data_IF_623948079454
#
_entry.id   IF_623948079454
#
_cell.length_a   1.000
_cell.length_b   1.000
_cell.length_c   1.000
_cell.angle_alpha   90.00
_cell.angle_beta   90.00
_cell.angle_gamma   90.00
#
_symmetry.space_group_name_H-M   'P 1'
#
loop_
_entity.id
_entity.type
_entity.pdbx_description
1 polymer ?
#
# COMPACT_ATOMS: atom_id res chain seq x y z
N UNK A 1 -18.15 17.91 8.81
CA UNK A 1 -18.47 17.17 7.56
C UNK A 1 -17.49 15.77 7.96
N UNK A 2 -18.26 14.71 7.01
CA UNK A 2 -17.39 13.53 8.06
C UNK A 2 -16.28 12.77 6.70
N UNK A 3 -15.11 13.50 7.25
CA UNK A 3 -13.72 12.45 6.47
C UNK A 3 -13.88 11.49 6.67
N UNK A 4 -14.75 10.87 6.38
CA UNK A 4 -14.39 9.48 6.61
C UNK A 4 -15.00 8.82 5.42
N UNK A 5 -14.65 7.45 4.62
CA UNK A 5 -15.49 6.41 3.80
C UNK A 5 -15.76 5.22 4.86
N UNK A 6 -17.20 5.12 4.37
CA UNK A 6 -17.29 3.57 5.29
C UNK A 6 -18.36 2.86 4.65
N UNK A 7 -18.27 1.59 4.79
CA UNK A 7 -18.80 0.75 4.29
C UNK A 7 -19.77 -0.82 5.45
N UNK A 8 -20.72 -1.21 5.07
CA UNK A 8 -21.58 -2.29 5.53
C UNK A 8 -20.79 -3.36 5.62
N UNK A 9 -20.36 -3.99 5.04
CA UNK A 9 -20.06 -4.98 4.30
C UNK A 9 -17.81 -4.95 3.89
N UNK A 10 -17.37 -6.03 4.07
CA UNK A 10 -16.13 -6.88 3.51
C UNK A 10 -16.30 -5.88 2.50
N UNK A 11 -14.58 -5.85 1.90
CA UNK A 11 -14.44 -5.71 0.51
C UNK A 11 -14.92 -6.86 -0.49
N UNK A 12 -15.08 -6.65 -1.61
CA UNK A 12 -15.69 -8.04 -2.37
C UNK A 12 -14.43 -8.54 -3.26
N UNK A 13 -13.39 -7.74 -3.48
CA UNK A 13 -12.33 -7.63 -3.91
C UNK A 13 -11.34 -6.50 -3.95
N UNK A 14 -10.37 -6.35 -4.33
CA UNK A 14 -8.79 -6.07 -3.73
C UNK A 14 -9.34 -4.89 -4.46
N UNK A 15 -9.71 -3.62 -5.12
CA UNK A 15 -10.30 -2.35 -5.24
C UNK A 15 -11.55 -1.91 -4.38
N UNK A 16 -11.89 -2.43 -3.69
CA UNK A 16 -12.87 -2.19 -2.52
C UNK A 16 -12.21 -2.10 -1.17
N UNK A 17 -10.93 -2.07 -1.28
CA UNK A 17 -10.07 -2.08 0.03
C UNK A 17 -9.63 -0.86 0.37
N UNK A 18 -9.51 -0.59 1.56
CA UNK A 18 -9.06 0.57 2.40
C UNK A 18 -7.39 0.78 2.05
N UNK A 19 -6.83 1.47 1.76
CA UNK A 19 -5.77 2.06 1.67
C UNK A 19 -5.02 2.73 2.77
N UNK A 20 -3.34 2.05 3.40
CA UNK A 20 -3.09 2.47 4.31
C UNK A 20 -1.69 2.73 3.57
N UNK A 21 -0.47 3.89 4.63
CA UNK A 21 0.80 3.51 4.44
C UNK A 21 1.03 4.96 5.11
N UNK A 22 2.65 4.66 5.16
CA UNK A 22 3.92 5.52 5.60
C UNK A 22 4.75 5.86 4.61
N UNK A 23 4.22 5.72 2.97
CA UNK A 23 5.15 6.44 1.93
C UNK A 23 6.08 5.55 1.84
N UNK A 24 7.23 4.63 2.61
CA UNK A 24 7.93 3.61 2.58
C UNK A 24 7.08 2.03 2.39
N UNK A 25 6.18 1.94 3.23
CA UNK A 25 5.63 0.65 2.99
C UNK A 25 3.92 0.88 3.09
N UNK A 26 3.13 0.25 2.26
CA UNK A 26 2.33 0.33 1.83
C UNK A 26 1.06 -0.71 2.32
N UNK A 27 -0.20 -0.54 2.35
CA UNK A 27 -1.08 -1.59 3.17
C UNK A 27 -2.19 -1.57 2.44
N UNK A 28 -3.05 -2.42 1.59
CA UNK A 28 -4.79 -2.59 1.61
C UNK A 28 -5.60 -3.12 2.62
N UNK A 29 -5.97 -3.10 3.21
CA UNK A 29 -7.47 -3.51 4.18
C UNK A 29 -8.61 -3.84 3.60
N UNK A 30 -8.85 -5.55 3.62
CA UNK A 30 -10.12 -5.80 2.69
C UNK A 30 -11.46 -5.92 3.83
N UNK A 31 -10.56 -6.15 5.54
CA UNK A 31 -11.91 -6.28 5.92
C UNK A 31 -12.63 -7.62 6.28
N UNK A 32 -12.17 -8.40 5.82
CA UNK A 32 -13.06 -10.14 5.93
C UNK A 32 -13.50 -10.08 7.09
N UNK A 33 -14.12 -11.06 7.42
CA UNK A 33 -15.17 -11.37 8.22
C UNK A 33 -14.42 -13.05 8.65
N UNK A 34 -14.04 -13.86 7.61
CA UNK A 34 -13.93 -15.32 8.02
C UNK A 34 -12.23 -15.13 8.01
N UNK A 35 -11.57 -14.34 7.23
CA UNK A 35 -10.34 -14.40 7.07
C UNK A 35 -9.90 -12.61 6.93
N UNK A 36 -9.68 -11.96 7.54
CA UNK A 36 -8.87 -10.46 6.76
C UNK A 36 -7.43 -11.14 5.93
N UNK A 37 -7.48 -10.31 5.04
CA UNK A 37 -6.22 -9.96 4.23
C UNK A 37 -6.04 -8.08 4.11
N UNK A 38 -4.67 -7.90 4.33
CA UNK A 38 -4.16 -6.78 4.41
C UNK A 38 -3.05 -7.39 3.26
N UNK A 39 -2.79 -6.81 1.88
CA UNK A 39 -2.07 -6.64 0.93
C UNK A 39 -0.87 -5.27 1.43
N UNK A 40 -0.12 -6.03 1.58
CA UNK A 40 1.70 -5.30 1.77
C UNK A 40 2.38 -4.75 0.36
N UNK A 41 2.59 -3.74 0.66
CA UNK A 41 3.92 -2.98 -0.08
C UNK A 41 5.18 -2.14 0.12
N UNK A 42 5.83 -2.97 -0.33
CA UNK A 42 7.18 -1.97 -0.04
C UNK A 42 7.54 -0.93 -1.30
N UNK A 43 8.15 0.12 -1.43
CA UNK A 43 8.16 1.23 -2.48
C UNK A 43 8.99 1.07 -3.27
N UNK A 44 10.16 0.52 -2.63
CA UNK A 44 11.38 -0.08 -3.65
C UNK A 44 11.45 -1.94 -4.28
N UNK A 45 10.22 -2.39 -3.60
CA UNK A 45 9.97 -3.73 -4.03
C UNK A 45 9.91 -3.80 -5.52
N UNK A 46 10.40 -4.31 -6.31
CA UNK A 46 10.79 -4.57 -8.06
C UNK A 46 10.97 -6.10 -7.81
N UNK A 47 11.03 -6.95 -9.53
CA UNK A 47 11.96 -7.82 -9.65
C UNK A 47 13.42 -7.73 -9.75
N UNK A 48 13.83 -6.54 -9.79
CA UNK A 48 15.07 -6.04 -9.83
C UNK A 48 16.21 -6.96 -10.76
N UNK A 49 15.52 -7.51 -11.96
CA UNK A 49 16.58 -8.01 -12.73
C UNK A 49 16.97 -7.28 -13.91
N UNK A 50 16.47 -6.04 -14.26
CA UNK A 50 17.01 -5.01 -15.39
C UNK A 50 17.97 -4.17 -14.85
N UNK A 51 18.98 -3.93 -13.84
CA UNK A 51 19.40 -2.71 -13.03
C UNK A 51 20.42 -1.97 -14.26
N UNK A 52 20.85 -2.71 -15.50
CA UNK A 52 21.25 -2.11 -16.89
C UNK A 52 20.61 -1.37 -17.46
N UNK A 53 20.76 -0.35 -17.51
CA UNK A 53 20.03 0.76 -18.35
C UNK A 53 21.02 1.89 -19.30
N UNK A 54 21.88 0.83 -18.93
CA UNK A 54 23.15 1.87 -20.44
C UNK A 54 22.66 1.83 -22.20
N UNK A 55 22.10 2.91 -22.51
CA UNK A 55 21.67 2.97 -23.72
C UNK A 55 23.53 2.98 -24.68
N UNK A 56 22.74 2.38 -25.43
CA UNK A 56 23.71 2.12 -26.83
C UNK A 56 23.80 3.59 -27.44
N UNK A 57 24.81 4.15 -27.77
CA UNK A 57 24.64 5.50 -28.72
C UNK A 57 24.16 5.15 -30.19
N UNK A 58 22.94 5.86 -30.44
CA UNK A 58 22.46 5.54 -31.64
C UNK A 58 22.11 7.05 -32.55
N UNK A 59 22.69 8.04 -32.29
CA UNK A 59 22.65 9.43 -32.12
C UNK A 59 23.01 9.25 -33.59
N UNK A 60 23.83 8.79 -34.56
CA UNK A 60 23.80 8.89 -36.20
C UNK A 60 22.61 8.52 -36.93
N UNK A 61 21.45 8.00 -36.67
CA UNK A 61 20.42 8.13 -37.28
C UNK A 61 19.45 9.18 -36.85
N UNK A 62 20.07 9.97 -36.07
CA UNK A 62 18.96 11.38 -36.34
C UNK A 62 18.94 12.37 -37.34
N UNK A 63 19.63 12.49 -37.86
CA UNK A 63 19.37 13.03 -39.04
C UNK A 63 19.32 12.07 -40.32
N UNK A 64 18.78 11.35 -40.44
CA UNK A 64 18.35 10.46 -41.35
C UNK A 64 16.36 10.08 -41.15
N UNK A 65 16.36 10.15 -39.58
CA UNK A 65 15.13 10.59 -39.15
C UNK A 65 14.34 11.74 -39.88
N UNK A 66 15.22 12.40 -39.53
CA UNK A 66 14.97 14.21 -39.77
C UNK A 66 14.30 14.26 -40.86
N UNK A 67 15.16 13.79 -41.87
CA UNK A 67 14.99 13.75 -43.71
C UNK A 67 13.98 13.11 -44.17
N UNK A 68 13.89 12.20 -43.43
CA UNK A 68 12.34 11.41 -43.94
C UNK A 68 11.00 11.63 -43.27
N UNK A 69 11.48 12.43 -42.29
CA UNK A 69 10.28 13.50 -42.13
C UNK A 69 10.00 14.42 -42.36
N UNK A 70 11.06 15.48 -42.74
CA UNK A 70 10.71 16.23 -43.81
C UNK A 70 10.48 16.49 -45.51
N UNK A 71 10.68 15.16 -45.84
CA UNK A 71 10.11 14.06 -47.51
C UNK A 71 8.60 13.84 -46.93
N UNK A 72 8.00 14.07 -46.06
CA UNK A 72 6.42 13.27 -45.71
C UNK A 72 6.90 11.29 -45.72
N UNK A 73 7.61 10.96 -45.76
CA UNK A 73 7.95 9.42 -45.79
C UNK A 73 7.70 8.99 -43.89
N UNK A 74 6.61 8.97 -43.53
CA UNK A 74 6.33 9.01 -42.12
C UNK A 74 6.75 7.29 -41.92
N UNK A 75 6.03 6.13 -43.02
CA UNK A 75 6.32 5.10 -42.33
C UNK A 75 7.96 4.70 -42.17
N UNK A 76 8.65 5.19 -43.05
CA UNK A 76 10.38 5.03 -43.41
C UNK A 76 11.12 5.32 -42.26
N UNK A 77 10.28 6.98 -41.60
CA UNK A 77 10.96 7.52 -40.31
C UNK A 77 10.78 7.04 -39.29
N UNK A 78 9.23 6.05 -38.80
CA UNK A 78 8.93 5.59 -37.43
C UNK A 78 9.39 4.11 -37.56
N UNK A 79 9.79 3.22 -38.96
CA UNK A 79 10.51 2.07 -38.82
C UNK A 79 12.05 2.70 -38.36
N UNK A 80 12.80 3.35 -38.73
CA UNK A 80 14.11 3.78 -38.24
C UNK A 80 14.23 4.48 -36.93
N UNK A 81 13.10 4.87 -36.71
CA UNK A 81 13.62 5.66 -35.11
C UNK A 81 12.67 4.55 -34.34
N UNK A 82 12.19 3.57 -34.47
CA UNK A 82 12.23 2.61 -33.60
C UNK A 82 12.97 1.36 -33.71
N UNK A 83 13.82 1.49 -34.97
CA UNK A 83 15.15 0.34 -34.53
C UNK A 83 16.24 1.21 -34.15
N UNK A 84 16.38 2.64 -34.26
CA UNK A 84 17.47 3.00 -33.70
C UNK A 84 16.91 3.51 -31.75
N UNK A 85 15.72 4.01 -31.13
CA UNK A 85 15.41 3.75 -30.01
C UNK A 85 14.26 3.26 -29.34
N UNK A 86 13.20 2.87 -29.81
CA UNK A 86 12.04 1.80 -29.85
C UNK A 86 12.16 0.47 -28.69
N UNK A 87 13.53 0.21 -27.79
CA UNK A 87 13.59 -0.83 -26.77
C UNK A 87 12.44 -1.87 -27.35
N UNK A 88 12.38 -2.57 -26.23
CA UNK A 88 11.36 -3.77 -26.46
C UNK A 88 10.65 -3.88 -27.16
N UNK A 89 9.79 -2.53 -27.25
CA UNK A 89 8.40 -1.85 -27.75
C UNK A 89 8.78 -1.91 -29.30
N UNK A 90 10.32 -1.88 -29.72
CA UNK A 90 10.35 -1.68 -30.96
C UNK A 90 11.65 -2.86 -31.69
N UNK A 91 10.95 -3.83 -32.35
CA UNK A 91 11.66 -4.45 -33.03
C UNK A 91 12.83 -5.29 -32.70
N UNK A 92 13.65 -5.08 -31.71
CA UNK A 92 15.19 -4.99 -31.31
C UNK A 92 15.27 -6.46 -30.39
N UNK A 93 14.14 -6.72 -29.76
CA UNK A 93 14.56 -8.07 -28.87
C UNK A 93 15.36 -7.12 -27.12
N UNK A 94 15.57 -5.90 -27.07
CA UNK A 94 16.38 -5.36 -26.11
C UNK A 94 15.36 -4.92 -24.75
N UNK A 95 15.69 -5.78 -23.57
CA UNK A 95 14.82 -5.50 -22.34
C UNK A 95 14.99 -3.93 -22.04
N UNK A 96 14.05 -3.20 -22.05
CA UNK A 96 14.50 -1.73 -22.11
C UNK A 96 13.37 -1.20 -20.61
N UNK A 97 12.33 -1.92 -20.40
CA UNK A 97 11.33 -2.01 -19.58
C UNK A 97 12.00 -1.45 -18.03
N UNK A 98 10.87 -0.41 -17.39
CA UNK A 98 11.46 -0.92 -15.73
C UNK A 98 10.85 -2.44 -15.39
N UNK A 99 11.69 -2.37 -14.32
CA UNK A 99 11.15 -3.71 -13.20
C UNK A 99 10.27 -3.84 -12.89
N UNK A 100 8.92 -4.82 -13.69
CA UNK A 100 7.34 -4.45 -12.66
C UNK A 100 7.93 -4.41 -10.66
N UNK A 101 6.69 -3.40 -10.27
CA UNK A 101 6.59 -3.19 -9.07
C UNK A 101 6.13 -4.59 -8.20
N UNK A 102 6.05 -4.53 -7.51
CA UNK A 102 5.40 -6.01 -6.80
C UNK A 102 5.25 -6.09 -5.47
N UNK A 103 3.92 -7.06 -5.18
CA UNK A 103 3.29 -7.20 -4.14
C UNK A 103 4.51 -7.82 -3.21
N UNK A 104 4.55 -7.59 -1.79
CA UNK A 104 5.54 -8.26 -1.08
C UNK A 104 4.46 -9.26 -0.17
N UNK A 105 3.30 -9.56 -0.58
CA UNK A 105 2.79 -10.83 0.17
C UNK A 105 1.21 -10.04 0.71
N UNK A 106 0.78 -10.84 1.51
CA UNK A 106 -0.63 -10.69 2.44
C UNK A 106 -0.02 -10.65 4.10
N UNK A 107 -0.13 -10.30 4.80
CA UNK A 107 -0.75 -10.51 6.21
C UNK A 107 -2.57 -11.04 5.84
N UNK A 108 -2.46 -12.62 6.37
CA UNK A 108 -3.71 -13.08 6.72
C UNK A 108 -4.23 -13.60 8.24
N UNK A 109 -5.01 -13.07 8.55
CA UNK A 109 -5.47 -13.67 9.91
C UNK A 109 -7.28 -14.17 10.30
N UNK A 110 -7.18 -15.48 10.67
CA UNK A 110 -8.64 -15.59 11.01
C UNK A 110 -8.72 -15.36 12.89
N UNK A 111 -10.14 -14.79 13.01
CA UNK A 111 -10.25 -14.86 14.60
C UNK A 111 -11.18 -15.75 14.43
N UNK A 112 -11.48 -16.75 16.21
CA UNK A 112 -12.42 -17.53 16.56
C UNK A 112 -13.41 -16.78 16.98
N UNK A 113 -14.47 -16.57 16.53
CA UNK A 113 -15.75 -15.93 16.37
C UNK A 113 -17.15 -16.76 15.75
N UNK A 114 -18.27 -16.22 16.46
CA UNK A 114 -19.10 -17.17 15.82
C UNK A 114 -19.98 -16.17 14.96
N UNK A 115 -20.98 -15.93 14.37
CA UNK A 115 -21.70 -15.17 13.71
C UNK A 115 -21.47 -13.64 14.26
N UNK A 116 -21.45 -13.04 12.55
CA UNK A 116 -21.14 -11.30 12.84
C UNK A 116 -22.62 -10.63 12.78
N UNK A 117 -22.77 -9.81 13.31
CA UNK A 117 -23.66 -8.31 13.42
C UNK A 117 -23.44 -7.03 13.13
N UNK A 118 -23.93 -6.20 12.76
CA UNK A 118 -23.43 -4.81 13.18
C UNK A 118 -22.08 -4.61 12.67
N UNK A 119 -21.95 -5.10 11.63
CA UNK A 119 -21.00 -4.87 11.19
C UNK A 119 -20.24 -3.45 10.24
N UNK A 120 -18.84 -3.11 10.60
CA UNK A 120 -18.94 -1.96 9.72
C UNK A 120 -17.23 -1.25 9.70
N UNK A 121 -16.69 -1.44 8.39
CA UNK A 121 -15.16 -0.97 7.84
C UNK A 121 -15.39 0.77 7.50
N UNK A 122 -14.44 1.44 8.10
CA UNK A 122 -14.04 3.30 7.67
C UNK A 122 -12.62 3.17 7.57
N UNK A 123 -12.30 4.04 6.84
CA UNK A 123 -10.87 4.87 6.32
C UNK A 123 -11.59 6.22 6.97
N UNK A 124 -11.19 6.51 8.18
CA UNK A 124 -10.82 8.03 8.45
C UNK A 124 -9.35 8.69 8.50
N UNK A 125 -9.68 9.92 7.53
CA UNK A 125 -8.54 10.66 6.52
C UNK A 125 -8.30 11.43 7.21
N UNK A 126 -8.88 11.83 8.45
CA UNK A 126 -8.01 12.62 9.19
C UNK A 126 -7.04 12.21 10.23
N UNK A 127 -7.71 10.79 10.47
CA UNK A 127 -6.84 10.08 11.88
C UNK A 127 -5.65 8.89 10.96
N UNK A 128 -5.75 9.22 9.93
CA UNK A 128 -5.10 8.17 9.13
C UNK A 128 -5.41 7.05 9.30
N UNK A 129 -6.61 6.40 9.65
CA UNK A 129 -6.84 5.17 10.02
C UNK A 129 -8.45 4.23 9.36
N UNK A 130 -7.71 3.15 9.21
CA UNK A 130 -8.61 2.15 8.86
C UNK A 130 -9.67 1.25 9.98
N UNK A 131 -10.76 1.51 10.56
CA UNK A 131 -11.35 0.61 11.61
C UNK A 131 -12.62 -0.05 10.96
N UNK A 132 -12.71 -1.44 11.66
CA UNK A 132 -13.60 -2.21 11.63
C UNK A 132 -13.88 -2.51 12.76
N UNK A 133 -15.42 -2.45 13.08
CA UNK A 133 -16.14 -2.92 14.13
C UNK A 133 -17.27 -3.72 13.84
N UNK A 134 -17.29 -4.96 14.15
CA UNK A 134 -18.63 -5.95 14.60
C UNK A 134 -18.76 -6.48 15.74
N UNK A 135 -20.16 -6.79 15.89
CA UNK A 135 -20.55 -7.77 17.23
C UNK A 135 -20.30 -9.33 16.53
N UNK A 136 -20.46 -10.05 17.68
CA UNK A 136 -20.49 -11.58 17.88
C UNK A 136 -20.03 -12.39 19.08
N UNK A 137 -21.26 -13.19 18.93
CA UNK A 137 -21.15 -13.97 20.65
C UNK A 137 -21.63 -12.85 22.16
N UNK A 138 -21.57 -11.84 21.67
CA UNK A 138 -22.06 -10.59 22.86
C UNK A 138 -20.64 -9.75 22.94
N UNK A 139 -20.06 -10.01 21.99
CA UNK A 139 -18.29 -8.87 22.43
C UNK A 139 -18.68 -7.84 20.55
N UNK A 140 -18.24 -7.25 20.96
CA UNK A 140 -17.73 -5.62 20.52
C UNK A 140 -16.25 -6.52 19.90
N UNK A 141 -15.90 -6.64 18.71
CA UNK A 141 -14.57 -6.89 17.98
C UNK A 141 -14.47 -5.86 17.23
N UNK A 142 -13.18 -4.65 17.54
CA UNK A 142 -12.74 -3.64 17.01
C UNK A 142 -11.26 -3.62 16.67
N UNK A 143 -11.13 -4.25 15.13
CA UNK A 143 -9.87 -4.56 14.25
C UNK A 143 -9.32 -2.33 14.35
N UNK A 144 -7.96 -2.10 14.53
CA UNK A 144 -7.83 -1.23 13.71
C UNK A 144 -6.17 -1.64 13.34
N UNK A 145 -5.98 -0.21 11.57
CA UNK A 145 -4.92 -0.37 11.25
C UNK A 145 -4.30 0.87 10.73
N UNK A 146 -3.45 0.88 10.79
CA UNK A 146 -2.34 2.66 10.85
C UNK A 146 -1.05 2.32 9.81
N UNK A 147 -0.73 2.61 9.30
CA UNK A 147 0.62 2.86 8.89
C UNK A 147 1.36 4.10 9.59
N UNK A 148 2.02 3.76 10.41
CA UNK A 148 2.80 4.56 11.74
C UNK A 148 3.52 5.11 11.01
N UNK A 149 3.51 6.31 11.50
CA UNK A 149 4.72 7.24 10.77
C UNK A 149 5.97 7.39 11.74
N UNK A 150 6.06 7.57 12.63
CA UNK A 150 6.85 7.95 13.49
C UNK A 150 7.77 6.24 13.62
N UNK A 151 7.08 5.11 13.97
CA UNK A 151 8.01 3.85 14.07
C UNK A 151 7.97 2.93 13.03
N UNK A 152 7.67 3.86 11.44
CA UNK A 152 7.61 3.34 9.91
C UNK A 152 7.32 2.03 9.70
N UNK A 153 6.08 1.44 9.94
CA UNK A 153 5.46 -0.03 10.57
C UNK A 153 3.89 0.36 10.44
N UNK A 154 3.48 -0.78 9.90
CA UNK A 154 1.73 -1.08 9.57
C UNK A 154 1.69 -1.75 10.96
N UNK A 155 0.96 -1.30 11.64
CA UNK A 155 0.31 -1.95 12.76
C UNK A 155 -1.26 -2.36 12.58
N UNK A 156 -1.32 -3.59 13.24
CA UNK A 156 -2.69 -3.38 13.73
C UNK A 156 -3.15 -4.24 14.46
N UNK A 157 -4.47 -3.12 15.58
CA UNK A 157 -4.84 -3.75 16.53
C UNK A 157 -5.95 -4.32 16.78
N UNK A 158 -6.41 -5.46 17.55
CA UNK A 158 -7.45 -6.51 17.48
C UNK A 158 -7.79 -6.09 19.26
N UNK A 159 -8.94 -5.88 19.37
CA UNK A 159 -9.39 -5.88 20.69
C UNK A 159 -10.59 -6.21 20.98
N UNK A 160 -11.61 -6.92 21.91
CA UNK A 160 -12.55 -7.86 22.13
C UNK A 160 -13.31 -7.12 23.29
N UNK A 161 -13.04 -5.58 23.61
CA UNK A 161 -13.75 -4.91 25.01
C UNK A 161 -13.31 -5.77 25.63
N UNK A 162 -12.59 -5.85 26.47
CA UNK A 162 -11.56 -6.72 27.72
C UNK A 162 -11.99 -7.88 27.60
N UNK A 163 -12.98 -8.54 26.74
CA UNK A 163 -12.86 -9.70 26.17
C UNK A 163 -12.06 -10.86 26.13
N UNK A 164 -11.77 -12.23 25.53
CA UNK A 164 -10.88 -12.69 25.13
C UNK A 164 -11.09 -13.13 23.78
N UNK A 165 -9.71 -12.97 22.51
CA UNK A 165 -9.64 -13.38 21.95
C UNK A 165 -9.02 -14.33 21.12
N UNK A 166 -9.14 -15.54 20.52
CA UNK A 166 -8.33 -16.29 19.77
C UNK A 166 -8.36 -16.08 18.50
N UNK A 167 -7.14 -16.59 17.76
CA UNK A 167 -7.03 -16.03 15.94
C UNK A 167 -5.65 -16.84 15.47
N UNK A 168 -5.98 -16.88 14.17
CA UNK A 168 -4.23 -17.43 13.13
C UNK A 168 -3.96 -16.29 12.49
N UNK A 169 -2.64 -16.26 12.45
CA UNK A 169 -2.19 -14.86 11.67
C UNK A 169 -0.80 -15.68 11.11
N UNK A 170 -0.86 -15.24 9.67
CA UNK A 170 -0.19 -16.15 8.51
C UNK A 170 0.57 -14.59 7.48
N UNK A 171 1.87 -15.16 7.42
CA UNK A 171 2.55 -14.60 5.88
C UNK A 171 2.23 -15.43 4.91
N UNK A 172 1.93 -15.09 4.07
CA UNK A 172 1.76 -15.47 2.80
C UNK A 172 1.81 -14.96 1.27
N UNK A 173 2.53 -15.57 0.24
CA UNK A 173 2.52 -14.49 -1.41
C UNK A 173 1.94 -15.60 -2.17
N UNK A 174 1.66 -14.88 -3.46
CA UNK A 174 0.87 -15.75 -4.22
C UNK A 174 2.13 -16.46 -4.92
N UNK A 175 1.66 -17.68 -5.58
CA UNK A 175 3.23 -18.34 -6.24
C UNK A 175 3.79 -17.35 -7.37
N UNK A 176 5.02 -17.45 -7.78
CA UNK A 176 6.01 -17.08 -8.47
C UNK A 176 6.89 -17.53 -8.89
N UNK A 177 7.11 -18.25 -9.94
CA UNK A 177 8.44 -18.77 -10.33
C UNK A 177 9.91 -18.43 -10.51
N UNK A 178 9.72 -16.77 -10.40
CA UNK A 178 10.70 -16.03 -10.55
C UNK A 178 11.51 -15.73 -9.33
N UNK A 179 10.06 -16.32 -7.58
CA UNK A 179 10.76 -15.92 -6.89
C UNK A 179 10.69 -17.20 -5.58
N UNK A 180 11.45 -17.08 -5.45
CA UNK A 180 11.86 -18.44 -4.13
C UNK A 180 11.62 -17.50 -2.65
N UNK A 181 10.11 -18.61 -2.05
CA UNK A 181 10.08 -17.84 -0.62
C UNK A 181 10.21 -18.85 0.59
N UNK A 182 11.02 -18.67 1.45
CA UNK A 182 11.26 -18.84 2.88
C UNK A 182 10.48 -18.50 3.96
N UNK A 183 10.34 -19.56 5.09
CA UNK A 183 9.65 -18.51 6.53
C UNK A 183 10.26 -19.11 7.41
N UNK A 184 10.80 -18.35 8.35
CA UNK A 184 11.19 -18.60 9.74
C UNK A 184 9.95 -18.10 10.64
N UNK A 185 9.76 -18.77 11.84
CA UNK A 185 9.03 -18.52 12.69
C UNK A 185 9.41 -18.46 14.41
N UNK A 186 9.37 -17.72 14.69
CA UNK A 186 9.89 -17.70 16.08
C UNK A 186 8.82 -17.29 17.38
N UNK A 187 8.79 -17.30 18.65
CA UNK A 187 7.58 -17.80 19.43
C UNK A 187 6.64 -16.54 19.39
N UNK A 188 6.93 -15.35 18.69
CA UNK A 188 5.67 -14.29 18.92
C UNK A 188 6.34 -13.55 16.83
N UNK A 189 7.03 -14.14 15.94
CA UNK A 189 7.52 -13.65 14.98
C UNK A 189 7.30 -14.69 13.91
N UNK A 190 6.77 -14.57 12.50
CA UNK A 190 6.74 -14.86 11.16
C UNK A 190 7.84 -13.60 10.64
N UNK A 191 8.66 -14.45 9.94
CA UNK A 191 9.36 -13.49 8.90
C UNK A 191 9.19 -14.77 7.57
N UNK A 192 8.92 -13.93 6.58
CA UNK A 192 8.52 -14.59 5.07
C UNK A 192 10.07 -13.85 4.53
N UNK A 193 10.74 -14.27 3.94
CA UNK A 193 11.99 -14.07 2.85
C UNK A 193 11.33 -14.33 1.23
N UNK A 194 11.83 -13.32 0.45
CA UNK A 194 11.36 -13.69 -1.21
C UNK A 194 13.25 -13.04 -1.61
N UNK A 195 13.16 -14.22 -2.76
CA UNK A 195 14.39 -13.63 -3.55
C UNK A 195 14.10 -14.08 -4.78
N UNK A 196 13.89 -13.03 -5.30
CA UNK A 196 13.91 -12.82 -7.42
C UNK A 196 15.19 -13.30 -7.75
N UNK A 197 15.35 -14.50 -8.75
CA UNK A 197 16.24 -15.37 -9.51
C UNK A 197 16.91 -13.97 -10.43
N UNK A 198 18.10 -13.91 -9.76
CA UNK A 198 19.11 -12.71 -10.70
C UNK A 198 18.04 -11.25 -10.10
N UNK A 199 17.46 -10.96 -9.19
CA UNK A 199 17.20 -10.19 -9.23
C UNK A 199 17.08 -9.57 -7.69
N UNK A 200 16.03 -8.93 -6.86
CA UNK A 200 15.76 -8.55 -5.52
C UNK A 200 15.48 -9.41 -4.33
N UNK A 201 16.01 -9.09 -3.09
CA UNK A 201 15.77 -9.66 -2.33
C UNK A 201 15.01 -8.99 -1.24
N UNK A 202 14.33 -9.59 -0.44
CA UNK A 202 12.63 -9.44 0.54
C UNK A 202 13.00 -9.70 1.94
N UNK A 203 12.37 -9.26 2.82
CA UNK A 203 12.17 -9.29 3.80
C UNK A 203 10.31 -9.06 4.43
N UNK A 204 9.11 -10.16 4.54
CA UNK A 204 8.11 -9.19 5.24
C UNK A 204 8.32 -9.75 7.10
N UNK A 205 8.60 -8.93 7.82
CA UNK A 205 8.90 -9.50 9.33
C UNK A 205 7.29 -9.02 10.24
N UNK A 206 6.46 -10.03 10.59
CA UNK A 206 5.45 -9.57 11.40
C UNK A 206 5.60 -10.31 12.89
N UNK A 207 5.62 -9.33 13.77
CA UNK A 207 5.71 -9.15 15.02
C UNK A 207 3.98 -9.27 16.15
N UNK A 208 3.91 -9.91 17.04
CA UNK A 208 2.78 -10.16 17.60
C UNK A 208 3.28 -9.97 19.51
N UNK A 209 2.08 -9.14 19.80
CA UNK A 209 2.35 -8.60 21.00
C UNK A 209 0.69 -9.02 21.61
N UNK A 210 0.51 -9.67 22.81
CA UNK A 210 -0.03 -9.75 22.84
C UNK A 210 -0.76 -8.94 24.89
N UNK A 211 -1.56 -8.67 25.33
CA UNK A 211 -2.43 -8.61 26.66
C UNK A 211 -2.78 -10.18 26.96
N UNK A 212 -2.04 -10.77 27.98
CA UNK A 212 -2.78 -11.55 28.35
C UNK A 212 -2.54 -12.92 27.21
N UNK A 213 -3.24 -14.26 27.94
CA UNK A 213 -3.01 -15.18 26.36
C UNK A 213 -2.01 -16.02 26.28
N UNK A 214 -1.70 -16.65 25.26
CA UNK A 214 -0.69 -17.10 24.52
C UNK A 214 -0.42 -17.28 23.10
N UNK A 215 1.03 -17.53 22.64
CA UNK A 215 1.52 -17.00 21.39
C UNK A 215 2.11 -18.73 21.29
N UNK A 216 1.32 -19.53 20.00
CA UNK A 216 2.74 -20.69 19.64
C UNK A 216 2.37 -20.66 18.23
N UNK A 217 3.85 -21.10 17.48
CA UNK A 217 4.17 -21.75 16.24
C UNK A 217 3.39 -22.93 15.38
N UNK A 218 2.62 -22.82 14.77
CA UNK A 218 2.12 -23.83 13.93
C UNK A 218 2.15 -24.22 12.13
N UNK A 219 2.95 -24.95 11.88
CA UNK A 219 3.61 -25.30 10.63
C UNK A 219 4.58 -24.19 11.16
N UNK A 220 4.97 -23.98 9.41
CA UNK A 220 5.72 -23.03 8.58
C UNK A 220 5.62 -21.49 9.16
N UNK A 221 4.48 -21.01 8.64
CA UNK A 221 3.92 -19.70 8.49
C UNK A 221 3.33 -19.12 9.21
N UNK A 222 2.65 -19.72 10.13
CA UNK A 222 1.34 -18.99 10.85
C UNK A 222 1.58 -19.51 12.63
N UNK A 223 1.44 -18.55 13.53
CA UNK A 223 1.23 -18.12 15.07
C UNK A 223 -0.80 -18.26 14.88
N UNK A 224 -0.66 -18.82 16.13
CA UNK A 224 -1.89 -18.74 16.91
C UNK A 224 -1.88 -18.08 17.76
N UNK A 225 -2.72 -17.14 18.43
CA UNK A 225 -2.60 -16.97 19.69
C UNK A 225 -4.16 -17.54 20.04
N UNK A 226 -3.78 -17.59 21.36
CA UNK A 226 -5.14 -18.00 21.88
C UNK A 226 -5.10 -17.00 23.43
N UNK A 227 -6.50 -16.98 24.00
CA UNK A 227 -7.25 -16.02 25.22
C UNK A 227 -6.55 -14.50 25.08
N UNK A 228 -6.01 -13.70 24.13
CA UNK A 228 -5.93 -12.56 24.22
C UNK A 228 -6.84 -11.56 24.49
N UNK A 229 -6.65 -10.17 25.42
CA UNK A 229 -7.21 -9.36 25.24
C UNK A 229 -7.30 -8.30 24.72
N UNK A 230 -5.99 -8.04 23.85
CA UNK A 230 -5.78 -7.22 22.66
C UNK A 230 -4.52 -7.91 21.97
N UNK A 231 -3.92 -8.05 20.82
CA UNK A 231 -3.56 -8.23 19.81
C UNK A 231 -2.71 -7.07 19.04
N UNK A 232 -1.62 -6.92 19.46
CA UNK A 232 -1.28 -5.82 18.55
C UNK A 232 0.08 -6.80 17.34
N UNK A 233 -0.39 -6.61 16.13
CA UNK A 233 0.76 -7.33 14.93
C UNK A 233 1.46 -5.80 14.39
N UNK A 234 2.68 -5.90 14.57
CA UNK A 234 3.17 -4.73 13.91
C UNK A 234 3.96 -5.87 12.38
N UNK A 235 4.06 -4.99 11.48
CA UNK A 235 4.84 -5.71 10.29
C UNK A 235 5.22 -4.38 9.45
N UNK A 236 6.80 -4.87 9.10
CA UNK A 236 7.72 -3.95 7.71
C UNK A 236 7.96 -5.10 7.50
N UNK A 237 8.72 -4.23 6.33
CA UNK A 237 9.50 -5.00 5.04
C UNK A 237 10.35 -4.48 4.78
N UNK A 238 11.49 -5.03 4.39
CA UNK A 238 12.78 -4.53 4.03
C UNK A 238 13.27 -5.05 2.49
N UNK A 239 14.13 -4.95 2.27
CA UNK A 239 14.73 -4.90 0.92
C UNK A 239 15.75 -4.86 0.58
N UNK A 240 16.53 -5.22 -0.17
CA UNK A 240 17.78 -5.36 -0.44
C UNK A 240 18.52 -3.96 -1.43
N UNK A 241 17.48 -3.34 -1.89
CA UNK A 241 17.39 -2.05 -2.52
C UNK A 241 18.82 -0.97 -2.46
N UNK A 242 19.00 -0.84 -0.93
CA UNK A 242 19.99 0.00 -1.03
C UNK A 242 21.96 -0.82 -0.26
N UNK A 243 21.59 -2.08 -0.75
CA UNK A 243 22.77 -2.73 -0.96
C UNK A 243 23.21 -3.46 1.07
N UNK A 244 22.01 -3.23 1.49
CA UNK A 244 21.87 -3.88 3.08
C UNK A 244 21.26 -4.94 2.83
N UNK A 245 21.25 -6.34 3.72
CA UNK A 245 20.56 -7.05 3.89
C UNK A 245 18.90 -7.09 4.14
N UNK A 246 18.13 -7.67 3.38
CA UNK A 246 16.43 -7.10 3.99
C UNK A 246 16.37 -7.01 5.28
N UNK A 247 16.23 -8.17 6.03
CA UNK A 247 16.58 -8.56 7.41
C UNK A 247 16.49 -7.71 8.34
N UNK A 248 18.11 -6.42 7.83
CA UNK A 248 18.40 -5.89 8.59
C UNK A 248 17.83 -4.58 8.71
N UNK A 249 17.47 -4.02 7.46
CA UNK A 249 16.45 -2.84 6.72
C UNK A 249 15.25 -3.34 7.86
N UNK A 250 14.39 -4.62 7.67
CA UNK A 250 13.46 -4.84 8.72
C UNK A 250 13.98 -4.88 10.50
N UNK A 251 14.98 -4.72 11.07
CA UNK A 251 15.82 -4.77 12.30
C UNK A 251 16.18 -3.21 12.44
N UNK A 252 16.21 -2.43 11.46
CA UNK A 252 16.63 -0.85 12.21
C UNK A 252 15.09 -0.35 12.94
N UNK A 253 14.35 -0.87 12.92
CA UNK A 253 13.23 -0.55 13.60
C UNK A 253 12.68 -1.48 14.71
N UNK A 254 13.11 -1.18 15.94
CA UNK A 254 12.66 -2.38 16.58
C UNK A 254 11.07 -1.78 17.54
N UNK A 255 10.10 -2.85 17.30
CA UNK A 255 8.87 -2.98 17.99
C UNK A 255 8.65 -2.14 19.14
N UNK A 256 7.53 -1.10 18.84
CA UNK A 256 7.78 -0.15 20.02
C UNK A 256 7.47 -0.87 21.25
N UNK A 257 7.84 -0.33 22.49
CA UNK A 257 7.35 -0.58 23.79
C UNK A 257 6.60 0.08 24.20
N UNK A 258 5.80 0.61 24.16
CA UNK A 258 4.61 1.54 23.82
C UNK A 258 3.51 1.18 23.72
N UNK A 259 2.28 1.53 24.74
CA UNK A 259 1.05 1.13 24.61
C UNK A 259 1.07 1.33 23.26
N UNK A 260 -0.63 0.41 22.86
CA UNK A 260 -1.60 1.08 21.61
C UNK A 260 -2.29 3.16 21.76
N UNK A 261 -2.26 3.39 22.97
CA UNK A 261 -2.94 4.65 23.04
C UNK A 261 -1.73 6.07 22.81
N UNK A 262 -0.58 5.45 23.26
CA UNK A 262 0.81 6.57 22.57
C UNK A 262 0.80 6.58 21.68
N UNK A 263 0.96 4.81 21.00
CA UNK A 263 1.40 4.77 19.36
C UNK A 263 0.34 5.22 18.42
N UNK A 264 -0.76 5.06 18.70
CA UNK A 264 -1.88 5.47 17.64
C UNK A 264 -2.42 7.63 17.86
N UNK A 265 -2.10 7.74 18.96
CA UNK A 265 -1.58 9.26 19.36
C UNK A 265 -0.37 10.06 18.35
N UNK A 266 0.71 9.54 19.11
CA UNK A 266 1.64 10.04 18.69
C UNK A 266 1.44 9.65 16.29
N UNK A 267 0.87 8.70 16.11
CA UNK A 267 0.90 8.64 14.75
C UNK A 267 -0.13 10.11 13.97
N UNK A 268 -1.06 10.31 14.82
CA UNK A 268 -2.34 10.95 14.47
C UNK A 268 -1.84 12.45 14.69
N UNK A 269 -0.83 12.84 15.55
CA UNK A 269 0.05 14.42 15.64
C UNK A 269 0.36 14.00 14.56
N UNK A 270 2.09 13.48 13.92
CA UNK A 270 2.26 13.11 12.78
C UNK A 270 1.93 13.20 11.84
N UNK A 271 0.62 12.65 11.34
CA UNK A 271 -0.28 13.00 10.26
C UNK A 271 -1.04 14.09 9.91
N UNK A 272 -1.48 14.68 10.91
CA UNK A 272 -1.54 16.29 11.23
C UNK A 272 -1.03 17.27 10.88
N UNK A 273 0.46 16.84 10.85
CA UNK A 273 1.71 18.11 10.68
C UNK A 273 1.22 18.64 8.89
N UNK A 274 1.06 17.43 8.10
CA UNK A 274 0.88 17.96 6.60
C UNK A 274 -0.92 17.63 6.24
N UNK A 275 -1.31 16.74 6.70
CA UNK A 275 -3.34 16.72 6.39
C UNK A 275 -3.28 17.64 6.93
N UNK A 276 -3.40 18.55 8.17
CA UNK A 276 -4.04 19.50 9.01
C UNK A 276 -3.57 20.68 8.14
N UNK A 277 -2.90 20.50 7.26
CA UNK A 277 -2.56 22.10 7.02
C UNK A 277 -3.81 22.53 6.02
N UNK A 278 -4.69 22.14 5.98
CA UNK A 278 -5.82 22.61 4.72
C UNK A 278 -7.17 21.97 5.07
N UNK A 279 -7.69 22.74 5.36
CA UNK A 279 -9.30 22.58 5.22
C UNK A 279 -10.05 23.47 4.94
N UNK A 280 -11.23 22.05 3.86
CA UNK A 280 -12.14 22.63 3.00
C UNK A 280 -13.36 22.35 3.69
N UNK A 281 -14.01 23.38 3.77
CA UNK A 281 -15.74 23.35 4.30
C UNK A 281 -17.06 23.26 3.18
N UNK A 282 -17.99 22.74 2.93
CA UNK A 282 -19.34 23.09 2.24
C UNK A 282 -20.08 22.94 3.42
N UNK A 283 -21.08 24.48 3.39
CA UNK A 283 -22.38 23.92 4.66
C UNK A 283 -23.45 23.55 3.82
N UNK A 284 -23.23 22.53 3.83
CA UNK A 284 -24.20 21.07 3.28
C UNK A 284 -24.73 20.11 4.24
N UNK A 285 -25.76 19.09 4.40
CA UNK A 285 -26.11 18.13 4.86
C UNK A 285 -25.81 17.27 3.94
N UNK A 286 -24.46 16.57 5.03
CA UNK A 286 -24.03 14.92 4.51
C UNK A 286 -24.91 13.68 4.71
N UNK A 287 -25.37 12.87 3.34
CA UNK A 287 -25.72 12.02 3.77
C UNK A 287 -25.65 10.52 4.59
N UNK A 288 -26.21 10.54 5.67
CA UNK A 288 -26.09 9.43 6.52
C UNK A 288 -26.44 8.13 6.12
N UNK A 289 -25.06 7.67 4.56
CA UNK A 289 -25.75 6.53 4.15
C UNK A 289 -24.42 6.18 3.80
N UNK A 290 -23.35 4.63 3.49
CA UNK A 290 -22.19 4.25 3.21
C UNK A 290 -21.87 4.60 1.72
N UNK A 291 -20.63 4.76 1.52
CA UNK A 291 -19.42 5.51 0.63
C UNK A 291 -20.06 5.29 -0.73
N UNK A 292 -20.08 3.42 -0.42
CA UNK A 292 -21.11 2.70 -2.07
C UNK A 292 -21.66 3.44 -2.75
N UNK A 293 -23.04 3.55 -1.45
CA UNK A 293 -24.53 3.43 -1.68
C UNK A 293 -24.57 5.41 -1.86
N UNK A 294 -23.32 6.59 -1.53
CA UNK A 294 -23.44 7.59 -1.94
C UNK A 294 -22.85 7.97 -3.38
N UNK A 295 -21.56 7.10 -4.14
CA UNK A 295 -21.15 6.81 -4.96
C UNK A 295 -22.46 6.74 -6.09
N UNK A 296 -23.41 5.64 -5.48
CA UNK A 296 -24.18 4.63 -6.68
C UNK A 296 -25.34 6.18 -6.88
N UNK A 297 -25.84 6.80 -5.71
CA UNK A 297 -26.72 7.74 -6.04
C UNK A 297 -26.29 9.12 -6.27
N UNK A 298 -24.79 9.15 -6.51
CA UNK A 298 -24.90 10.39 -7.14
C UNK A 298 -24.56 10.22 -8.37
N UNK A 299 -24.11 8.99 -9.10
CA UNK A 299 -24.33 8.67 -10.37
C UNK A 299 -25.79 8.52 -10.83
N UNK A 300 -26.80 8.75 -10.06
CA UNK A 300 -28.06 8.32 -10.37
C UNK A 300 -28.76 9.78 -10.55
N UNK A 301 -27.78 11.13 -10.15
CA UNK A 301 -28.01 12.70 -10.19
C UNK A 301 -28.24 12.75 -8.53
N UNK A 302 -28.25 12.47 -7.79
CA UNK A 302 -27.83 12.88 -6.20
C UNK A 302 -27.01 14.17 -5.98
N UNK A 303 -27.73 15.76 -5.44
CA UNK A 303 -26.95 16.74 -5.35
C UNK A 303 -25.96 16.31 -4.04
N UNK A 304 -25.57 15.59 -3.66
CA UNK A 304 -24.69 15.36 -2.69
C UNK A 304 -23.13 16.15 -3.11
N UNK A 305 -23.24 17.37 -2.59
CA UNK A 305 -21.83 18.49 -2.63
C UNK A 305 -20.75 18.18 -1.82
N UNK A 306 -21.22 16.71 -0.87
CA UNK A 306 -20.03 16.61 0.03
C UNK A 306 -19.31 15.44 -0.18
N UNK A 307 -19.65 14.74 -1.50
CA UNK A 307 -18.95 13.33 -2.41
C UNK A 307 -17.93 14.37 -2.42
N UNK A 308 -18.06 14.77 -3.79
CA UNK A 308 -16.61 15.62 -4.32
C UNK A 308 -15.80 16.18 -3.34
N UNK A 309 -16.08 16.56 -1.96
CA UNK A 309 -15.24 17.23 -1.06
C UNK A 309 -14.44 16.35 -0.57
N UNK A 310 -15.07 14.61 -0.31
CA UNK A 310 -14.72 13.74 0.58
C UNK A 310 -13.33 13.40 -0.42
N UNK A 311 -14.27 13.17 -1.99
CA UNK A 311 -12.84 12.66 -2.99
C UNK A 311 -11.51 13.95 -3.16
N UNK A 312 -11.77 15.13 -2.85
CA UNK A 312 -10.25 16.00 -2.63
C UNK A 312 -9.81 15.35 -1.41
N UNK A 313 -10.54 15.24 -0.40
CA UNK A 313 -9.78 14.92 0.88
C UNK A 313 -9.20 13.46 0.39
N UNK A 314 -10.09 12.83 0.12
CA UNK A 314 -9.19 11.43 -0.32
C UNK A 314 -7.94 11.67 -1.22
N UNK A 315 -7.84 12.00 -1.66
CA UNK A 315 -6.48 12.54 -2.88
C UNK A 315 -5.50 13.25 -2.25
N UNK A 316 -5.72 13.90 -1.29
CA UNK A 316 -4.78 14.66 -0.36
C UNK A 316 -4.43 13.30 0.60
N UNK A 317 -5.34 12.69 1.05
CA UNK A 317 -5.20 11.28 1.83
C UNK A 317 -3.96 10.69 1.31
N UNK A 318 -4.34 10.16 0.02
CA UNK A 318 -3.44 9.38 -0.78
C UNK A 318 -2.02 9.93 -1.18
N UNK A 319 -1.75 11.10 -0.94
CA UNK A 319 -0.25 11.57 -1.61
C UNK A 319 0.15 11.64 0.05
N UNK A 320 -0.40 11.74 0.95
CA UNK A 320 0.26 11.67 2.39
C UNK A 320 1.01 9.99 2.35
N UNK A 321 0.00 9.37 2.48
CA UNK A 321 0.12 7.96 2.92
C UNK A 321 1.16 7.03 1.70
N UNK A 322 1.31 7.80 0.31
CA UNK A 322 2.30 7.81 -0.71
C UNK A 322 4.19 8.02 -0.95
N UNK A 323 3.65 9.24 0.37
CA UNK A 323 4.73 9.95 -0.20
C UNK A 323 5.27 10.56 1.95
N UNK A 324 5.03 9.98 3.00
CA UNK A 324 5.14 10.71 4.22
C UNK A 324 6.61 10.23 4.57
N UNK A 325 6.97 8.90 4.44
CA UNK A 325 8.58 8.45 4.70
C UNK A 325 9.29 7.60 3.29
N UNK A 326 8.23 8.11 2.21
CA UNK A 326 8.65 7.68 1.10
C UNK A 326 10.19 8.56 0.52
N UNK A 327 11.18 7.67 -0.58
CA UNK A 327 12.19 8.34 -0.58
C UNK A 327 12.19 8.02 -2.34
N UNK A 328 11.13 7.42 -2.92
CA UNK A 328 10.46 7.11 -4.09
C UNK A 328 9.39 8.05 -4.30
N UNK A 329 9.10 7.78 -5.62
CA UNK A 329 7.99 9.25 -5.54
C UNK A 329 6.55 7.86 -6.13
N UNK A 330 5.25 8.82 -5.32
CA UNK A 330 3.59 8.02 -6.16
C UNK A 330 4.07 7.02 -7.22
N UNK A 331 4.26 5.93 -7.78
CA UNK A 331 3.86 5.53 -9.03
C UNK A 331 2.36 5.15 -9.30
N UNK A 332 2.26 4.57 -11.10
CA UNK A 332 1.07 4.31 -11.20
C UNK A 332 -0.24 4.36 -9.85
N UNK A 333 0.06 3.30 -9.25
CA UNK A 333 -1.07 2.98 -8.27
C UNK A 333 -0.57 3.47 -7.07
N UNK A 334 -0.40 4.71 -6.81
CA UNK A 334 0.21 4.86 -5.54
C UNK A 334 1.98 4.23 -5.24
N UNK A 335 1.19 3.00 -4.36
CA UNK A 335 2.29 2.65 -3.78
C UNK A 335 1.42 0.76 -2.93
N UNK A 336 0.48 0.55 -4.29
CA UNK A 336 -0.50 0.24 -3.58
C UNK A 336 -0.32 -1.11 -4.87
N UNK A 337 -0.15 -2.53 -5.06
CA UNK A 337 -0.52 -3.26 -6.04
C UNK A 337 -0.70 -4.84 -5.47
N UNK A 338 -1.61 -5.44 -5.81
CA UNK A 338 -1.65 -6.65 -5.61
C UNK A 338 -1.30 -8.01 -7.03
N UNK A 339 -1.12 -7.89 -8.01
CA UNK A 339 -0.12 -8.07 -9.18
C UNK A 339 0.81 -8.48 -9.33
N UNK A 340 1.22 -9.99 -9.50
CA UNK A 340 2.72 -9.85 -9.97
C UNK A 340 3.03 -9.48 -10.86
N UNK A 341 2.03 -9.28 -12.33
CA UNK A 341 2.16 -8.40 -13.13
C UNK A 341 1.04 -7.19 -13.84
N UNK A 342 1.66 -6.62 -13.06
CA UNK A 342 0.21 -5.18 -12.63
C UNK A 342 0.03 -4.56 -14.76
N UNK A 343 -0.56 -3.92 -14.34
CA UNK A 343 -0.82 -2.78 -15.86
C UNK A 343 0.07 -2.08 -15.82
N UNK A 344 1.12 -1.96 -16.89
CA UNK A 344 1.92 -0.67 -17.89
C UNK A 344 3.40 -0.99 -16.45
N UNK A 345 3.16 -2.46 -15.86
CA UNK A 345 4.46 -2.57 -14.56
C UNK A 345 4.37 -1.76 -13.40
N UNK A 346 3.35 -1.18 -12.96
CA UNK A 346 3.25 -0.14 -12.27
C UNK A 346 4.29 1.02 -11.67
N UNK A 347 4.84 1.34 -12.85
CA UNK A 347 6.24 1.88 -13.20
C UNK A 347 5.77 3.56 -12.91
N UNK A 348 7.05 4.17 -13.23
CA UNK A 348 6.50 5.93 -13.39
C UNK A 348 6.67 5.99 -15.14
N UNK A 349 5.44 6.28 -15.52
CA UNK A 349 4.91 6.91 -16.75
C UNK A 349 5.66 8.17 -16.67
N UNK A 350 5.75 8.44 -17.56
CA UNK A 350 7.00 10.28 -17.42
C UNK A 350 6.09 11.01 -18.84
N UNK A 351 5.17 11.09 -18.81
CA UNK A 351 4.22 11.75 -20.00
C UNK A 351 3.08 12.32 -19.98
N UNK A 352 2.79 11.73 -18.57
CA UNK A 352 1.52 12.55 -17.75
C UNK A 352 1.32 12.41 -16.57
N UNK A 353 1.55 11.20 -15.91
CA UNK A 353 0.85 9.81 -15.05
C UNK A 353 1.54 10.42 -13.96
N UNK A 354 3.07 10.35 -13.74
CA UNK A 354 3.68 10.85 -13.12
C UNK A 354 3.26 11.91 -12.63
N UNK A 355 3.61 13.56 -13.30
CA UNK A 355 2.71 15.00 -13.78
C UNK A 355 1.94 14.74 -12.40
N UNK A 356 0.76 14.32 -13.25
CA UNK A 356 -0.29 14.44 -12.31
C UNK A 356 -0.62 13.65 -11.14
N UNK A 357 0.34 12.84 -10.40
CA UNK A 357 0.22 12.48 -8.83
C UNK A 357 0.79 13.78 -8.26
N UNK A 358 1.59 14.57 -8.70
CA UNK A 358 2.24 15.65 -7.98
C UNK A 358 1.25 16.88 -8.07
N UNK A 359 0.32 16.91 -8.77
CA UNK A 359 -0.10 18.26 -9.33
C UNK A 359 -1.07 18.71 -7.82
N UNK A 360 -1.53 18.43 -6.59
CA UNK A 360 -2.05 18.56 -5.50
C UNK A 360 -1.49 18.74 -4.50
N UNK A 361 -0.14 18.54 -4.98
CA UNK A 361 1.19 19.03 -3.71
C UNK A 361 0.66 20.21 -3.10
N UNK A 362 1.68 20.99 -3.91
CA UNK A 362 1.36 22.63 -3.56
C UNK A 362 -0.08 23.01 -3.69
N UNK A 363 -1.15 22.90 -4.35
CA UNK A 363 -2.29 23.51 -3.99
C UNK A 363 -2.96 22.93 -3.01
N UNK A 364 -2.63 21.26 -2.34
CA UNK A 364 -3.52 21.12 -1.18
C UNK A 364 -2.64 21.32 0.12
N UNK A 365 -1.31 22.12 -0.01
CA UNK A 365 -0.47 22.01 1.32
C UNK A 365 0.13 20.93 1.61
N UNK A 366 0.88 20.29 0.35
CA UNK A 366 1.77 19.25 0.82
C UNK A 366 2.96 19.06 0.36
N UNK A 367 3.24 20.21 -0.40
CA UNK A 367 4.65 20.24 -0.49
C UNK A 367 6.03 19.77 -0.41
N UNK A 368 6.17 19.47 1.24
CA UNK A 368 6.91 18.32 1.84
C UNK A 368 7.21 17.09 1.30
N UNK A 369 6.20 17.07 0.25
CA UNK A 369 5.70 15.59 -0.18
C UNK A 369 6.57 15.69 -1.65
N UNK A 370 6.86 16.56 -2.40
CA UNK A 370 7.43 16.68 -3.24
C UNK A 370 9.48 16.44 -3.34
N UNK A 371 9.50 16.13 -2.06
CA UNK A 371 10.70 16.36 -2.41
C UNK A 371 11.08 14.78 -2.76
N UNK A 372 10.41 13.53 -2.86
CA UNK A 372 10.42 12.36 -3.57
C UNK A 372 10.59 12.27 -4.83
N UNK A 373 9.61 13.64 -5.40
CA UNK A 373 9.72 13.51 -7.14
C UNK A 373 11.15 14.42 -7.21
N UNK A 374 11.88 15.09 -6.55
CA UNK A 374 12.85 15.93 -6.76
C UNK A 374 14.03 14.92 -6.65
N UNK A 375 14.24 14.14 -5.80
CA UNK A 375 15.01 13.03 -5.58
C UNK A 375 15.28 12.05 -6.27
N UNK A 376 14.32 11.68 -6.72
CA UNK A 376 14.13 10.55 -8.45
C UNK A 376 14.61 11.09 -9.74
#
# INVERSE_FOLDING_TARGET
>A
MNNKMWYTSPASDWINGLPIGTGRLAGMVLGGIEEERIALNHEWLNVGQNRDRTNEDRSEYLPKVRELLIEEKYEEATLLANEAWGGSGGISGRPTGEDSYQPAGDLRFSLDHGKVSNYRRELDLERARVKITYETEGKLISRTVIGHLIEDCIIVRIYANEETISGNFRLVREDDPRCDILYDIGNATIIMHGAFHKGMKFCVKTDLKIREGKITAVGKNMLRVENAKEILVFINIGTDAKGELPIEECRRRSIPAKPWERLYRENIAEHEKNYGRLNLTVNADEPNIPTDERIKAYKEGSNDVTLPLLYFNFGRYLLCATSANGELPANLQGKWNQDLMPAWDCDYHLDINLQMNYWPAESGHLQDYTNALFTY
#
